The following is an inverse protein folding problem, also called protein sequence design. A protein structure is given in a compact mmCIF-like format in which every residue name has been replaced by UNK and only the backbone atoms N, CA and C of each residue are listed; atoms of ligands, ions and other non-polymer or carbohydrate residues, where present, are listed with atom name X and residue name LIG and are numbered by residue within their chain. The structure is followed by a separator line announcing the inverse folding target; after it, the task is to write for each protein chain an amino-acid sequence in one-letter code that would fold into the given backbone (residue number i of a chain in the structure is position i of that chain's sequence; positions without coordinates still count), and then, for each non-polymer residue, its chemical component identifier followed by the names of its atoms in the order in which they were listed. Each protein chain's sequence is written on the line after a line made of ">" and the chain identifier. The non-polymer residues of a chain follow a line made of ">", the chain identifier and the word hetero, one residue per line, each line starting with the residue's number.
data_IF_710881347761
#
_entry.id   IF_710881347761
#
_cell.length_a   1.000
_cell.length_b   1.000
_cell.length_c   1.000
_cell.angle_alpha   90.00
_cell.angle_beta   90.00
_cell.angle_gamma   90.00
#
_symmetry.space_group_name_H-M   'P 1'
#
loop_
_entity.id
_entity.type
_entity.pdbx_description
1 polymer ?
#
# COMPACT_ATOMS: atom_id res chain seq x y z
N UNK A 1 28.23 -24.41 -9.91
CA UNK A 1 27.26 -25.45 -10.56
C UNK A 1 26.41 -24.64 -11.11
N UNK A 2 25.77 -24.54 -12.62
CA UNK A 2 24.76 -23.95 -13.35
C UNK A 2 23.82 -24.86 -13.21
N UNK A 3 22.75 -24.21 -12.44
CA UNK A 3 21.17 -24.75 -12.33
C UNK A 3 20.89 -25.05 -13.45
N UNK A 4 20.54 -26.29 -13.69
CA UNK A 4 20.33 -27.17 -14.83
C UNK A 4 19.07 -26.61 -15.64
N UNK A 5 17.88 -26.08 -14.72
CA UNK A 5 16.51 -25.39 -15.19
C UNK A 5 16.71 -24.04 -16.08
N UNK A 6 17.82 -23.61 -15.42
CA UNK A 6 17.74 -22.34 -15.75
C UNK A 6 18.97 -21.96 -17.23
N UNK A 7 19.73 -23.20 -17.30
CA UNK A 7 20.07 -23.22 -18.65
C UNK A 7 19.36 -23.81 -19.69
N UNK A 8 18.66 -24.38 -19.65
CA UNK A 8 17.56 -25.36 -20.25
C UNK A 8 16.44 -23.93 -20.95
N UNK A 9 15.81 -23.32 -19.78
CA UNK A 9 14.98 -22.06 -20.08
C UNK A 9 16.11 -20.87 -21.13
N UNK A 10 16.94 -20.46 -21.09
CA UNK A 10 17.99 -19.81 -21.58
C UNK A 10 18.18 -20.23 -22.92
N UNK A 11 18.40 -21.42 -23.46
CA UNK A 11 18.45 -22.30 -24.20
C UNK A 11 17.37 -21.89 -25.12
N UNK A 12 15.90 -22.70 -24.44
CA UNK A 12 14.61 -22.47 -25.24
C UNK A 12 14.11 -21.12 -25.57
N UNK A 13 14.21 -19.90 -24.57
CA UNK A 13 13.80 -18.65 -24.68
C UNK A 13 14.77 -18.02 -25.63
N UNK A 14 15.89 -18.22 -26.19
CA UNK A 14 16.54 -17.98 -26.67
C UNK A 14 16.64 -18.66 -28.19
N UNK A 15 16.62 -20.00 -28.54
CA UNK A 15 15.50 -20.86 -29.66
C UNK A 15 14.61 -20.16 -30.17
N UNK A 16 13.60 -19.65 -29.29
CA UNK A 16 12.25 -18.96 -29.67
C UNK A 16 11.80 -17.85 -29.91
N UNK A 17 13.17 -16.83 -29.35
CA UNK A 17 13.25 -15.43 -29.59
C UNK A 17 12.02 -14.43 -28.94
N UNK A 18 11.13 -15.59 -28.24
CA UNK A 18 9.56 -14.87 -27.86
C UNK A 18 9.17 -15.38 -26.49
N UNK A 19 8.54 -14.38 -25.65
CA UNK A 19 8.65 -14.27 -23.90
C UNK A 19 7.87 -16.17 -24.03
N UNK A 20 7.92 -16.78 -23.30
CA UNK A 20 7.18 -18.35 -22.16
C UNK A 20 7.14 -18.32 -21.17
N UNK A 21 5.95 -19.08 -21.00
CA UNK A 21 5.45 -19.65 -19.64
C UNK A 21 6.60 -20.61 -19.81
N UNK A 22 6.65 -21.40 -18.26
CA UNK A 22 7.39 -22.54 -17.49
C UNK A 22 6.78 -23.76 -18.01
N UNK A 23 5.45 -23.61 -18.26
CA UNK A 23 5.06 -24.87 -19.13
C UNK A 23 5.74 -24.74 -20.78
N UNK A 24 5.14 -24.20 -20.97
CA UNK A 24 5.91 -23.90 -22.63
C UNK A 24 7.26 -24.00 -22.85
N UNK A 25 7.71 -23.38 -22.14
CA UNK A 25 9.72 -23.77 -22.09
C UNK A 25 9.73 -25.53 -21.89
N UNK A 26 9.05 -25.76 -21.27
CA UNK A 26 9.36 -27.77 -20.88
C UNK A 26 9.06 -28.30 -22.43
N UNK A 27 7.14 -27.72 -22.79
CA UNK A 27 7.04 -28.53 -23.98
C UNK A 27 8.05 -28.28 -24.88
N UNK A 28 8.23 -27.33 -24.82
CA UNK A 28 9.41 -26.64 -26.39
C UNK A 28 11.01 -27.46 -26.17
N UNK A 29 11.70 -27.71 -24.83
CA UNK A 29 12.44 -28.46 -24.61
C UNK A 29 12.08 -29.97 -25.26
N UNK A 30 11.21 -30.31 -24.59
CA UNK A 30 10.98 -31.66 -25.09
C UNK A 30 10.89 -32.49 -26.37
N UNK A 31 9.75 -31.48 -27.07
CA UNK A 31 9.71 -31.31 -28.32
C UNK A 31 11.02 -30.72 -29.71
N UNK A 32 11.65 -30.08 -29.06
CA UNK A 32 13.21 -29.76 -29.69
C UNK A 32 14.53 -30.66 -29.11
N UNK A 33 14.19 -31.75 -27.95
CA UNK A 33 15.44 -32.23 -27.52
C UNK A 33 15.92 -32.10 -26.47
N UNK A 34 15.93 -30.65 -26.15
CA UNK A 34 16.74 -30.16 -24.78
C UNK A 34 16.76 -30.58 -23.85
N UNK A 35 15.79 -31.52 -23.50
CA UNK A 35 15.11 -32.09 -21.95
C UNK A 35 16.84 -32.65 -21.44
N UNK A 36 17.58 -32.18 -20.44
CA UNK A 36 18.40 -33.23 -20.06
C UNK A 36 17.49 -34.60 -19.16
N UNK A 37 18.41 -35.95 -19.24
CA UNK A 37 17.99 -36.87 -18.59
C UNK A 37 17.63 -37.14 -17.40
N UNK A 38 18.22 -36.16 -16.41
CA UNK A 38 17.95 -35.98 -14.96
C UNK A 38 17.25 -35.00 -14.69
N UNK A 39 16.24 -34.23 -15.37
CA UNK A 39 14.74 -33.56 -15.31
C UNK A 39 13.76 -34.39 -15.08
N UNK A 40 13.39 -34.57 -14.32
CA UNK A 40 11.90 -36.25 -13.90
C UNK A 40 11.01 -35.24 -13.28
N UNK A 41 9.97 -35.66 -13.44
CA UNK A 41 8.68 -35.44 -11.80
C UNK A 41 7.53 -34.76 -12.98
N UNK A 42 6.50 -35.05 -12.01
CA UNK A 42 5.33 -34.33 -12.36
C UNK A 42 4.97 -32.76 -12.43
N UNK A 43 5.60 -31.88 -11.83
CA UNK A 43 5.44 -30.63 -11.55
C UNK A 43 6.61 -29.77 -11.36
N UNK A 44 7.46 -30.41 -12.71
CA UNK A 44 8.62 -29.49 -13.36
C UNK A 44 8.68 -28.46 -13.48
N UNK A 45 7.65 -28.00 -13.82
CA UNK A 45 6.82 -26.50 -14.67
C UNK A 45 7.18 -25.57 -13.57
N UNK A 46 6.70 -26.01 -11.93
CA UNK A 46 6.42 -25.28 -10.80
C UNK A 46 7.96 -25.10 -10.54
N UNK A 47 8.84 -26.36 -10.52
CA UNK A 47 10.24 -25.73 -10.19
C UNK A 47 10.77 -25.18 -10.69
N UNK A 48 10.79 -24.90 -12.33
CA UNK A 48 11.47 -24.34 -13.06
C UNK A 48 10.83 -22.80 -13.41
N UNK A 49 9.74 -22.74 -12.76
CA UNK A 49 8.81 -21.23 -12.71
C UNK A 49 9.80 -20.23 -11.13
N UNK A 50 9.85 -21.38 -10.38
CA UNK A 50 10.58 -21.28 -9.12
C UNK A 50 11.85 -20.48 -9.09
N UNK A 51 12.50 -21.34 -9.68
CA UNK A 51 14.07 -21.22 -10.27
C UNK A 51 14.26 -20.13 -11.18
N UNK A 52 13.75 -19.56 -11.87
CA UNK A 52 14.27 -18.75 -12.49
C UNK A 52 13.26 -17.68 -12.08
N UNK A 53 12.21 -17.50 -11.64
CA UNK A 53 11.59 -16.13 -10.27
C UNK A 53 12.76 -16.28 -9.31
N UNK A 54 13.29 -16.78 -8.52
CA UNK A 54 14.51 -16.53 -7.70
C UNK A 54 15.72 -16.14 -8.01
N UNK A 55 16.17 -16.65 -9.35
CA UNK A 55 17.16 -15.67 -10.42
C UNK A 55 16.98 -14.45 -10.08
N UNK A 56 15.75 -14.25 -10.73
CA UNK A 56 15.31 -12.28 -10.75
C UNK A 56 15.02 -11.61 -9.82
N UNK A 57 14.83 -12.70 -8.66
CA UNK A 57 15.29 -11.81 -7.27
C UNK A 57 16.19 -11.85 -6.64
N UNK A 58 17.16 -12.56 -6.78
CA UNK A 58 18.21 -12.74 -6.56
C UNK A 58 19.28 -11.06 -6.92
N UNK A 59 19.28 -11.42 -8.30
CA UNK A 59 20.27 -10.86 -9.00
C UNK A 59 19.29 -9.86 -9.66
N UNK A 60 18.41 -9.17 -9.74
CA UNK A 60 17.51 -8.37 -10.25
C UNK A 60 17.95 -7.89 -11.62
N UNK A 61 18.70 -6.98 -11.34
CA UNK A 61 18.85 -6.10 -13.13
C UNK A 61 20.03 -7.06 -13.66
N UNK A 62 20.58 -7.67 -13.24
CA UNK A 62 22.12 -8.61 -13.11
C UNK A 62 21.39 -9.91 -14.11
N UNK A 63 20.03 -10.46 -13.46
CA UNK A 63 19.51 -11.63 -14.01
C UNK A 63 19.63 -11.94 -15.60
N UNK A 64 19.74 -12.80 -16.02
CA UNK A 64 19.62 -13.48 -17.72
C UNK A 64 17.94 -13.07 -17.99
N UNK A 65 17.37 -12.90 -16.71
CA UNK A 65 15.75 -13.15 -17.50
C UNK A 65 15.04 -11.98 -17.03
N UNK A 66 13.77 -11.73 -17.60
CA UNK A 66 13.33 -10.92 -17.28
C UNK A 66 11.94 -11.82 -17.28
N UNK A 67 10.87 -10.43 -15.98
CA UNK A 67 8.91 -10.92 -16.23
C UNK A 67 8.48 -10.11 -17.63
N UNK A 68 7.96 -10.60 -18.09
CA UNK A 68 6.79 -9.94 -19.24
C UNK A 68 5.59 -10.00 -18.77
N UNK A 69 5.32 -10.89 -17.79
CA UNK A 69 3.65 -11.40 -17.27
C UNK A 69 3.89 -12.05 -16.37
N UNK A 70 2.67 -12.47 -15.62
CA UNK A 70 2.42 -13.60 -14.65
C UNK A 70 2.87 -14.95 -14.99
N UNK A 71 3.86 -15.00 -14.53
CA UNK A 71 4.73 -16.44 -14.98
C UNK A 71 5.28 -16.79 -16.41
N UNK A 72 5.96 -15.73 -16.80
CA UNK A 72 5.82 -15.12 -18.33
C UNK A 72 7.19 -14.90 -18.31
N UNK A 73 8.39 -15.59 -18.93
CA UNK A 73 9.71 -15.00 -19.00
C UNK A 73 10.31 -14.55 -20.36
N UNK A 74 11.55 -13.98 -20.38
CA UNK A 74 11.74 -13.44 -21.56
C UNK A 74 13.78 -13.00 -21.19
N UNK A 75 14.55 -13.08 -21.94
CA UNK A 75 15.42 -12.92 -21.75
C UNK A 75 16.55 -11.32 -21.94
N UNK A 76 16.89 -10.93 -20.99
CA UNK A 76 17.24 -9.71 -21.44
C UNK A 76 18.40 -8.89 -22.51
N UNK A 77 19.22 -10.04 -23.05
CA UNK A 77 19.96 -10.22 -23.83
C UNK A 77 19.57 -9.82 -25.11
N UNK A 78 18.10 -10.25 -25.32
CA UNK A 78 17.43 -10.35 -26.43
C UNK A 78 16.28 -9.21 -26.50
N UNK A 79 15.75 -8.28 -25.14
CA UNK A 79 15.12 -7.14 -25.06
C UNK A 79 15.77 -5.92 -26.05
N UNK A 80 17.15 -6.21 -25.96
CA UNK A 80 17.75 -4.94 -26.39
C UNK A 80 17.43 -5.19 -28.08
N UNK A 81 16.86 -5.98 -29.21
CA UNK A 81 17.10 -6.04 -30.54
C UNK A 81 15.75 -4.58 -30.39
N UNK A 82 16.05 -4.02 -31.61
CA UNK A 82 15.31 -2.79 -32.36
C UNK A 82 14.43 -3.69 -32.92
N UNK A 83 14.16 -4.82 -33.25
CA UNK A 83 12.70 -5.40 -34.35
C UNK A 83 12.03 -5.83 -33.46
N UNK A 84 11.96 -6.16 -31.70
CA UNK A 84 10.72 -6.80 -31.65
C UNK A 84 9.86 -5.55 -30.90
N UNK A 85 8.34 -6.24 -30.89
CA UNK A 85 7.69 -4.88 -30.55
C UNK A 85 7.83 -4.66 -29.24
N UNK A 86 7.40 -3.00 -29.01
CA UNK A 86 7.67 -2.46 -27.36
C UNK A 86 7.56 -3.36 -26.31
N UNK A 87 6.31 -3.76 -26.89
CA UNK A 87 5.60 -4.50 -25.39
C UNK A 87 6.29 -5.50 -24.95
N UNK A 88 7.02 -6.26 -25.41
CA UNK A 88 8.48 -7.19 -25.06
C UNK A 88 9.60 -6.57 -24.62
N UNK A 89 9.84 -5.30 -24.86
CA UNK A 89 10.88 -5.04 -24.23
C UNK A 89 10.79 -4.11 -22.85
N UNK A 90 9.63 -3.80 -22.80
CA UNK A 90 9.34 -3.34 -20.82
C UNK A 90 8.99 -4.45 -20.06
N UNK A 91 9.97 -4.11 -19.34
CA UNK A 91 10.52 -5.48 -18.15
C UNK A 91 9.05 -4.69 -17.03
N UNK A 92 8.43 -5.91 -16.72
CA UNK A 92 7.71 -5.52 -15.73
C UNK A 92 7.71 -5.99 -14.31
N UNK A 93 7.78 -5.11 -13.75
CA UNK A 93 7.78 -5.90 -11.96
C UNK A 93 7.37 -6.50 -11.70
N UNK A 94 7.96 -7.42 -10.67
CA UNK A 94 7.26 -8.82 -10.14
C UNK A 94 6.27 -8.26 -9.72
N UNK A 95 4.86 -8.30 -8.76
CA UNK A 95 4.41 -7.38 -7.95
C UNK A 95 5.21 -7.75 -6.73
N UNK A 96 5.44 -6.91 -5.88
CA UNK A 96 6.25 -7.01 -4.44
C UNK A 96 5.27 -7.90 -3.60
N UNK A 97 5.87 -9.44 -3.58
CA UNK A 97 4.87 -10.21 -2.88
C UNK A 97 5.40 -10.37 -1.42
N UNK A 98 6.19 -9.42 -0.79
CA UNK A 98 6.73 -9.10 0.32
C UNK A 98 5.87 -7.61 1.13
N UNK A 99 4.78 -7.95 1.57
CA UNK A 99 4.70 -6.90 2.42
C UNK A 99 5.68 -6.95 3.29
N UNK A 100 7.00 -5.75 3.05
CA UNK A 100 7.66 -5.85 4.49
C UNK A 100 6.82 -6.07 5.70
N UNK A 101 7.02 -6.99 6.55
CA UNK A 101 6.55 -7.64 7.70
C UNK A 101 6.91 -5.94 8.17
N UNK A 102 6.09 -4.95 8.04
CA UNK A 102 6.74 -3.44 8.80
C UNK A 102 6.76 -3.95 10.53
N UNK A 103 8.77 -3.77 10.18
CA UNK A 103 9.41 -3.94 11.73
C UNK A 103 8.96 -2.58 12.70
N UNK A 104 7.96 -1.70 12.17
CA UNK A 104 8.19 -0.39 13.03
C UNK A 104 7.17 -0.91 13.95
N UNK A 105 7.72 -0.09 15.69
CA UNK A 105 6.78 -0.62 16.51
C UNK A 105 5.82 0.59 16.86
N UNK A 106 4.54 0.31 16.69
CA UNK A 106 2.55 0.78 16.80
C UNK A 106 3.04 1.75 18.15
N UNK A 107 2.85 2.72 18.59
CA UNK A 107 1.62 2.98 19.59
C UNK A 107 0.36 2.23 19.99
N UNK A 108 0.90 2.10 21.18
CA UNK A 108 -0.38 1.54 22.11
C UNK A 108 -1.13 2.70 22.79
N UNK A 109 -1.91 2.27 23.69
CA UNK A 109 -2.26 2.81 25.11
C UNK A 109 -3.45 1.97 25.77
N UNK A 110 -2.76 2.16 27.24
CA UNK A 110 -3.33 1.02 28.20
C UNK A 110 -4.59 0.87 28.21
N UNK A 111 -5.28 2.35 27.92
CA UNK A 111 -6.59 2.95 28.15
C UNK A 111 -7.59 2.48 26.85
N UNK A 112 -8.81 2.29 27.12
CA UNK A 112 -9.79 2.42 26.35
C UNK A 112 -11.03 3.87 27.13
N UNK A 113 -11.73 4.76 25.88
CA UNK A 113 -12.72 4.99 26.08
C UNK A 113 -13.59 4.37 26.77
N UNK A 114 -14.10 4.78 27.67
CA UNK A 114 -15.25 3.79 28.56
C UNK A 114 -16.60 3.52 27.49
N UNK A 115 -16.80 4.23 26.38
CA UNK A 115 -17.70 4.48 25.50
C UNK A 115 -17.26 4.16 24.14
N UNK A 116 -17.79 3.21 23.79
CA UNK A 116 -17.48 2.09 22.64
C UNK A 116 -17.82 2.92 21.13
N UNK A 117 -18.15 4.32 21.42
CA UNK A 117 -18.50 5.21 20.02
C UNK A 117 -18.28 6.60 20.49
N UNK A 118 -17.04 6.71 20.81
CA UNK A 118 -16.77 8.50 21.33
C UNK A 118 -16.38 9.06 20.11
N UNK A 119 -16.87 9.56 19.48
CA UNK A 119 -16.64 10.92 18.67
C UNK A 119 -15.85 12.18 19.64
N UNK A 120 -15.05 12.69 19.63
CA UNK A 120 -14.37 13.32 20.80
C UNK A 120 -13.81 14.49 19.89
N UNK A 121 -14.15 15.80 20.12
CA UNK A 121 -13.30 17.09 19.75
C UNK A 121 -11.97 17.02 20.26
N UNK A 122 -11.21 18.15 19.43
CA UNK A 122 -9.89 18.11 19.44
C UNK A 122 -9.87 18.02 21.19
N UNK A 123 -10.01 19.32 21.26
CA UNK A 123 -9.61 19.37 22.65
C UNK A 123 -9.51 18.75 24.02
N UNK A 124 -10.59 17.49 23.66
CA UNK A 124 -11.42 17.10 24.36
C UNK A 124 -10.82 15.72 24.29
N UNK A 125 -10.32 15.43 22.86
CA UNK A 125 -9.20 14.44 22.47
C UNK A 125 -7.72 14.10 22.68
N UNK A 126 -7.47 15.30 22.70
CA UNK A 126 -5.67 15.67 22.85
C UNK A 126 -5.67 15.87 24.54
N UNK A 127 -6.62 16.54 25.28
CA UNK A 127 -6.55 16.35 26.92
C UNK A 127 -6.67 14.63 27.38
N UNK A 128 -7.59 14.02 26.23
CA UNK A 128 -7.83 12.57 27.46
C UNK A 128 -6.41 11.76 26.80
N UNK A 129 -6.07 11.91 25.66
CA UNK A 129 -4.56 11.33 25.21
C UNK A 129 -3.63 11.53 26.14
N UNK A 130 -3.28 13.13 27.14
CA UNK A 130 -2.29 13.72 27.53
C UNK A 130 -2.88 13.13 28.82
N UNK A 131 -4.11 13.03 29.62
CA UNK A 131 -4.22 12.64 30.63
C UNK A 131 -3.63 11.32 31.20
N UNK A 132 -3.71 10.27 30.36
CA UNK A 132 -3.51 8.82 30.30
C UNK A 132 -2.00 8.64 29.91
N UNK A 133 -1.59 9.41 30.15
CA UNK A 133 0.24 8.97 30.46
C UNK A 133 0.52 7.55 30.22
N UNK A 134 0.35 6.82 29.72
CA UNK A 134 0.52 5.47 29.13
C UNK A 134 0.95 5.00 27.71
N UNK A 135 1.27 5.85 27.14
CA UNK A 135 1.61 5.20 25.77
C UNK A 135 2.77 4.41 25.93
N UNK A 136 3.01 3.42 24.91
CA UNK A 136 4.63 2.73 24.78
C UNK A 136 4.21 2.22 22.92
N UNK A 137 5.51 2.39 23.03
CA UNK A 137 6.06 1.73 21.00
C UNK A 137 5.86 -0.33 21.43
N UNK A 138 5.03 -0.75 20.53
CA UNK A 138 5.65 -2.01 20.11
C UNK A 138 5.03 -2.76 18.85
N UNK A 139 5.99 -3.79 18.64
CA UNK A 139 6.09 -4.48 17.32
C UNK A 139 4.44 -5.15 16.97
N UNK A 140 3.93 -5.44 18.07
CA UNK A 140 2.77 -6.61 17.90
C UNK A 140 1.40 -6.06 18.90
N UNK A 141 0.65 -6.55 17.97
CA UNK A 141 -0.87 -6.08 18.31
C UNK A 141 -0.74 -6.85 20.10
N UNK A 142 -1.30 -6.38 21.07
CA UNK A 142 -1.74 -6.67 22.86
C UNK A 142 -2.95 -6.48 22.87
N UNK A 143 -3.32 -8.10 23.18
CA UNK A 143 -4.67 -7.62 23.59
C UNK A 143 -5.36 -7.33 24.47
N UNK A 144 -4.86 -6.27 25.54
CA UNK A 144 -5.67 -5.64 26.64
C UNK A 144 -5.23 -4.14 26.00
N UNK A 145 -4.78 -3.86 25.06
CA UNK A 145 -4.59 -2.30 24.56
C UNK A 145 -4.79 -2.34 23.13
N UNK A 146 -5.48 -0.56 23.37
CA UNK A 146 -5.37 -0.16 22.16
C UNK A 146 -4.65 0.64 21.62
N UNK A 147 -5.13 0.28 20.55
CA UNK A 147 -3.95 0.35 18.86
C UNK A 147 -3.93 2.26 18.60
N UNK A 148 -2.63 2.54 18.54
CA UNK A 148 -3.32 4.32 18.09
C UNK A 148 -2.78 4.70 16.68
N UNK A 149 -3.65 5.52 16.12
CA UNK A 149 -3.95 5.53 14.46
C UNK A 149 -4.23 6.85 14.35
N UNK A 150 -3.90 7.22 12.78
CA UNK A 150 -4.47 7.77 12.24
C UNK A 150 -5.82 8.16 11.39
N UNK A 151 -6.59 8.68 11.23
CA UNK A 151 -7.77 8.33 9.64
C UNK A 151 -7.39 9.79 9.35
N UNK A 152 -6.88 10.04 7.77
CA UNK A 152 -6.32 11.05 7.78
C UNK A 152 -7.78 11.34 5.95
N UNK A 153 -8.11 12.15 6.39
CA UNK A 153 -9.38 12.86 5.44
C UNK A 153 -8.66 13.60 4.43
N UNK A 154 -8.53 13.60 3.27
CA UNK A 154 -8.14 14.89 2.16
C UNK A 154 -9.57 14.89 1.64
N UNK A 155 -8.70 16.32 1.36
CA UNK A 155 -9.63 17.60 0.77
C UNK A 155 -9.20 18.30 0.18
N UNK A 156 -9.80 18.70 -1.31
CA UNK A 156 -9.69 19.59 -2.51
C UNK A 156 -11.04 20.09 -2.37
N UNK A 157 -10.62 21.46 -2.05
CA UNK A 157 -11.85 22.59 -1.94
C UNK A 157 -12.66 22.11 -1.08
N UNK A 158 -14.42 21.89 -1.37
CA UNK A 158 -15.14 21.17 -0.60
C UNK A 158 -15.60 19.70 -1.12
N UNK A 159 -14.71 19.13 -2.22
CA UNK A 159 -14.63 17.65 -2.24
C UNK A 159 -13.73 16.83 -1.17
N UNK A 160 -14.34 16.01 -0.74
CA UNK A 160 -13.53 14.54 -0.08
C UNK A 160 -13.31 13.45 -1.24
N UNK A 161 -11.61 13.41 -1.05
CA UNK A 161 -11.49 11.74 -1.36
C UNK A 161 -12.54 10.53 -0.88
N UNK A 162 -13.36 10.11 -1.58
CA UNK A 162 -13.53 8.74 -1.78
C UNK A 162 -12.71 7.49 -1.70
N UNK A 163 -12.32 6.52 -1.06
CA UNK A 163 -11.75 5.03 -1.77
C UNK A 163 -12.82 4.45 -1.05
N UNK A 164 -12.16 2.58 -1.67
CA UNK A 164 -12.43 1.64 -0.88
C UNK A 164 -10.58 1.01 -0.52
N UNK A 165 -11.15 0.11 0.39
CA UNK A 165 -10.04 -0.76 0.81
C UNK A 165 -9.43 -1.92 -0.28
N UNK A 166 -8.19 -1.40 -1.09
CA UNK A 166 -8.26 -2.56 -1.46
C UNK A 166 -7.31 -4.02 -0.39
N UNK A 167 -7.42 -5.30 -1.44
CA UNK A 167 -7.45 -6.60 -0.28
C UNK A 167 -5.83 -6.65 0.26
N UNK A 168 -5.36 -5.43 -0.20
CA UNK A 168 -4.07 -5.57 0.47
C UNK A 168 -3.91 -4.83 1.24
N UNK A 169 -4.43 -3.94 1.67
CA UNK A 169 -4.64 -3.07 3.13
C UNK A 169 -4.96 -4.00 4.40
N UNK A 170 -4.03 -3.35 5.67
CA UNK A 170 -4.18 -3.90 6.90
C UNK A 170 -5.55 -3.37 7.32
N UNK A 171 -6.46 -2.40 7.39
CA UNK A 171 -7.88 -2.34 7.12
C UNK A 171 -8.76 -3.26 6.63
N UNK A 172 -8.34 -4.12 6.13
CA UNK A 172 -9.36 -4.58 5.26
C UNK A 172 -9.81 -5.70 5.90
N UNK A 173 -11.27 -5.60 5.94
CA UNK A 173 -12.44 -6.99 6.72
C UNK A 173 -13.25 -6.85 5.43
N UNK A 174 -14.33 -7.79 5.61
CA UNK A 174 -15.37 -8.84 4.82
C UNK A 174 -16.62 -7.45 5.13
N UNK A 175 -16.73 -6.71 6.29
CA UNK A 175 -17.18 -5.55 6.33
C UNK A 175 -16.61 -4.42 6.32
N UNK A 176 -15.81 -3.89 5.84
CA UNK A 176 -15.40 -3.26 5.26
C UNK A 176 -15.02 -2.58 3.61
N UNK A 177 -14.60 -4.00 2.94
CA UNK A 177 -13.94 -4.36 1.67
C UNK A 177 -15.22 -3.78 0.46
N UNK A 178 -16.71 -3.60 0.81
CA UNK A 178 -17.87 -3.46 -0.20
C UNK A 178 -17.91 -2.06 -0.14
N UNK A 179 -18.02 -1.50 1.23
CA UNK A 179 -17.83 -0.19 1.49
C UNK A 179 -16.94 1.33 1.32
N UNK A 180 -17.28 2.21 0.82
CA UNK A 180 -15.79 3.48 0.51
C UNK A 180 -16.16 3.76 1.59
N UNK A 181 -14.46 4.64 2.21
CA UNK A 181 -14.04 5.70 2.82
C UNK A 181 -13.92 6.52 2.62
N UNK A 182 -13.73 7.69 3.09
CA UNK A 182 -12.99 9.26 3.08
C UNK A 182 -11.84 9.67 3.46
N UNK A 183 -11.29 8.11 4.36
CA UNK A 183 -9.96 8.42 4.74
C UNK A 183 -9.21 7.39 5.01
N UNK A 184 -7.92 7.53 4.96
CA UNK A 184 -6.41 6.80 5.19
C UNK A 184 -6.62 6.61 6.37
N UNK A 185 -6.68 5.29 6.80
CA UNK A 185 -5.58 4.61 8.14
C UNK A 185 -4.64 4.51 8.00
N UNK A 186 -3.66 4.72 9.07
CA UNK A 186 -2.77 4.09 9.90
C UNK A 186 -2.36 4.51 10.88
N UNK A 187 -1.48 3.09 11.78
CA UNK A 187 -1.04 3.12 12.71
C UNK A 187 -0.28 4.29 13.02
N UNK A 188 -0.11 4.79 14.16
CA UNK A 188 1.44 5.23 14.22
C UNK A 188 2.39 4.81 14.96
N UNK A 189 3.87 5.25 13.98
CA UNK A 189 4.70 4.35 14.55
C UNK A 189 5.56 4.92 15.31
N UNK A 190 6.95 4.20 15.67
CA UNK A 190 7.85 4.95 16.22
C UNK A 190 8.61 6.06 16.10
N UNK A 191 8.71 6.08 14.48
CA UNK A 191 9.59 7.26 13.69
C UNK A 191 8.67 8.20 13.39
N UNK A 192 6.97 8.39 13.33
CA UNK A 192 6.47 9.00 13.18
C UNK A 192 6.25 10.54 14.49
N UNK A 193 7.33 10.51 15.44
CA UNK A 193 6.98 11.14 16.72
C UNK A 193 8.69 11.60 16.82
N UNK A 194 8.67 13.03 16.48
CA UNK A 194 10.30 13.67 16.46
C UNK A 194 10.35 14.29 17.51
N UNK A 195 11.83 14.84 17.82
CA UNK A 195 12.02 15.90 19.09
C UNK A 195 11.38 17.36 18.63
N UNK A 196 11.27 17.96 17.05
CA UNK A 196 10.93 19.02 16.83
C UNK A 196 9.47 18.99 16.65
N UNK A 197 8.79 18.35 17.46
CA UNK A 197 7.02 18.45 17.13
C UNK A 197 6.40 19.75 17.12
N UNK A 198 5.39 19.78 15.81
CA UNK A 198 4.69 20.57 15.85
C UNK A 198 3.47 20.32 16.17
N UNK A 199 3.14 18.44 16.49
CA UNK A 199 1.85 17.93 16.74
C UNK A 199 1.59 16.66 17.63
N UNK A 200 0.84 16.59 18.45
CA UNK A 200 1.35 15.49 19.54
C UNK A 200 1.27 14.04 19.05
N UNK A 201 2.17 13.23 18.93
CA UNK A 201 2.16 11.73 19.48
C UNK A 201 1.98 11.74 17.72
N UNK A 202 3.04 12.22 16.85
CA UNK A 202 3.28 12.65 15.10
C UNK A 202 2.21 12.12 14.19
N UNK A 203 1.25 13.15 14.74
CA UNK A 203 -0.09 12.86 13.51
C UNK A 203 0.05 13.63 12.67
N UNK A 204 0.79 14.43 12.84
CA UNK A 204 1.18 15.14 11.05
C UNK A 204 2.04 13.85 10.32
N UNK A 205 2.72 14.09 10.72
CA UNK A 205 4.00 12.87 10.20
C UNK A 205 3.55 11.78 10.06
N UNK A 206 2.56 10.64 10.74
CA UNK A 206 1.57 9.59 10.40
C UNK A 206 0.90 10.04 9.02
N UNK A 207 0.26 11.02 9.14
CA UNK A 207 -1.08 11.53 8.33
C UNK A 207 -0.32 11.93 7.09
N UNK A 208 1.00 12.49 6.87
CA UNK A 208 1.80 13.20 5.57
C UNK A 208 2.23 12.04 4.85
N UNK A 209 2.65 10.98 5.60
CA UNK A 209 3.40 9.31 5.14
C UNK A 209 1.88 8.89 4.58
N UNK A 210 1.36 8.97 4.82
CA UNK A 210 -0.16 8.26 4.25
C UNK A 210 -0.45 8.81 2.87
N UNK A 211 -0.86 10.12 3.12
CA UNK A 211 -0.73 10.79 1.80
C UNK A 211 0.23 11.15 0.42
N UNK A 212 1.08 11.54 1.21
CA UNK A 212 2.46 10.89 0.36
C UNK A 212 2.36 9.91 -0.82
N UNK A 213 1.77 8.59 0.21
CA UNK A 213 2.02 7.36 -0.40
C UNK A 213 0.95 6.75 -1.27
N UNK A 214 0.00 7.64 -1.39
CA UNK A 214 -1.53 7.89 -2.23
C UNK A 214 -1.39 8.76 -2.95
N UNK A 215 -0.82 9.88 -2.61
CA UNK A 215 -1.12 11.21 -3.84
C UNK A 215 0.13 11.36 -4.39
N UNK A 216 -0.06 11.83 -5.71
CA UNK A 216 1.12 12.41 -6.18
C UNK A 216 0.42 14.12 -6.81
N UNK A 217 1.26 15.08 -6.82
CA UNK A 217 0.73 16.48 -7.22
C UNK A 217 1.36 16.57 -8.53
N UNK A 218 1.10 17.10 -9.49
CA UNK A 218 1.96 17.69 -10.82
C UNK A 218 1.67 17.05 -12.04
N UNK A 219 1.99 16.98 -13.21
CA UNK A 219 2.18 16.46 -14.17
C UNK A 219 3.45 15.15 -14.45
N UNK A 220 4.39 15.94 -13.71
CA UNK A 220 5.16 15.04 -13.78
C UNK A 220 4.95 13.80 -12.34
N UNK A 221 4.02 13.85 -11.86
CA UNK A 221 4.30 13.15 -10.22
C UNK A 221 5.12 13.82 -9.21
N UNK A 222 5.40 14.73 -9.38
CA UNK A 222 6.62 15.35 -8.50
C UNK A 222 6.07 14.53 -6.87
N UNK A 223 7.66 15.03 -5.93
CA UNK A 223 7.47 14.63 -4.93
C UNK A 223 6.31 15.92 -3.93
N UNK A 224 5.48 15.43 -3.74
CA UNK A 224 5.24 16.49 -2.69
C UNK A 224 5.91 16.89 -1.81
N UNK A 225 6.17 18.48 -1.49
CA UNK A 225 6.90 18.52 0.16
C UNK A 225 6.08 18.20 0.98
N UNK A 226 6.54 17.07 1.49
CA UNK A 226 6.38 16.69 3.38
C UNK A 226 5.95 17.80 4.01
N UNK A 227 6.77 19.18 3.81
CA UNK A 227 7.12 19.96 4.64
C UNK A 227 4.98 21.16 4.56
N UNK A 228 5.08 21.00 3.28
CA UNK A 228 3.64 21.64 2.97
C UNK A 228 2.40 20.80 3.20
N UNK A 229 2.48 19.44 3.03
CA UNK A 229 2.07 18.99 3.90
C UNK A 229 1.55 18.77 4.98
N UNK A 230 2.69 18.40 6.11
CA UNK A 230 2.55 18.59 7.62
C UNK A 230 1.96 20.01 8.10
N UNK A 231 2.26 21.24 7.35
CA UNK A 231 1.55 22.03 7.52
C UNK A 231 0.21 22.55 7.26
N UNK A 232 -0.16 21.56 6.40
CA UNK A 232 -1.73 21.63 5.84
C UNK A 232 -2.57 20.73 7.14
N UNK A 233 -2.05 19.63 7.63
CA UNK A 233 -2.48 18.91 8.32
C UNK A 233 -3.36 19.75 9.65
N UNK A 234 -4.75 19.54 9.89
CA UNK A 234 -5.34 20.27 10.84
C UNK A 234 -5.72 18.55 11.69
N UNK A 235 -5.80 18.82 13.06
CA UNK A 235 -6.96 17.62 13.88
C UNK A 235 -8.06 17.89 14.51
N UNK A 236 -8.98 17.36 13.64
CA UNK A 236 -10.20 17.61 13.87
C UNK A 236 -10.40 16.85 15.12
N UNK A 237 -10.49 15.86 15.72
CA UNK A 237 -10.42 15.46 16.40
C UNK A 237 -10.03 13.91 16.82
N UNK A 238 -11.01 12.57 17.79
CA UNK A 238 -10.36 11.16 17.83
C UNK A 238 -11.78 10.72 17.88
N UNK A 239 -11.68 9.39 17.47
CA UNK A 239 -12.28 8.31 16.79
C UNK A 239 -12.02 6.70 17.57
N UNK A 240 -13.13 6.20 18.55
CA UNK A 240 -12.67 4.78 18.89
C UNK A 240 -13.99 3.87 17.88
N UNK A 241 -12.38 3.00 17.60
CA UNK A 241 -13.39 1.84 16.69
C UNK A 241 -13.27 0.56 17.48
N UNK A 242 -14.02 0.15 17.86
CA UNK A 242 -14.28 -1.29 18.18
C UNK A 242 -13.78 -2.43 17.69
N UNK A 243 -14.41 -2.67 16.41
CA UNK A 243 -13.89 -3.62 15.59
C UNK A 243 -12.16 -3.70 15.78
N UNK A 244 -11.62 -3.05 15.65
CA UNK A 244 -10.23 -3.01 15.38
C UNK A 244 -9.65 -2.86 16.71
N UNK A 245 -10.37 -2.55 17.91
CA UNK A 245 -9.64 -1.81 19.23
C UNK A 245 -8.79 -1.07 19.17
N UNK A 246 -9.19 0.30 18.18
CA UNK A 246 -7.71 1.47 18.20
C UNK A 246 -8.89 2.55 17.94
N UNK A 247 -8.11 3.57 18.39
CA UNK A 247 -8.16 4.94 18.36
C UNK A 247 -7.53 5.63 17.30
N UNK A 248 -8.78 6.48 16.27
CA UNK A 248 -7.86 7.27 15.48
C UNK A 248 -8.00 8.76 15.59
N UNK A 249 -6.53 9.24 15.55
CA UNK A 249 -6.82 10.80 15.71
C UNK A 249 -7.21 11.17 14.28
N UNK A 250 -8.46 11.93 14.19
CA UNK A 250 -8.53 12.68 13.26
C UNK A 250 -8.25 13.30 12.27
N UNK A 251 -7.95 13.71 11.34
CA UNK A 251 -6.80 14.89 10.76
C UNK A 251 -6.98 15.25 9.37
N UNK A 252 -7.29 16.30 9.09
CA UNK A 252 -7.86 16.69 7.69
C UNK A 252 -6.16 16.96 7.17
N UNK A 253 -6.16 17.06 5.73
CA UNK A 253 -5.26 17.58 4.85
C UNK A 253 -6.05 18.49 3.72
N UNK A 254 -5.72 19.63 3.95
CA UNK A 254 -6.11 21.02 2.46
C UNK A 254 -4.94 20.57 1.44
N UNK A 255 -5.39 19.78 0.51
CA UNK A 255 -4.57 19.76 -0.79
C UNK A 255 -4.21 21.16 -1.37
N UNK A 256 -5.49 22.07 -1.45
CA UNK A 256 -5.43 23.85 -2.14
C UNK A 256 -3.88 24.58 -1.31
N UNK A 257 -3.59 23.97 -0.16
CA UNK A 257 -3.04 24.67 0.63
C UNK A 257 -1.56 23.61 -0.29
N UNK A 258 -1.38 22.73 -0.72
CA UNK A 258 -0.17 22.13 -0.74
C UNK A 258 0.50 22.54 -2.14
N UNK A 259 -0.84 22.31 -2.99
CA UNK A 259 0.11 22.94 -4.22
C UNK A 259 -1.58 23.53 -5.00
N UNK A 260 -0.82 23.93 -6.41
CA UNK A 260 -2.25 24.57 -7.04
C UNK A 260 -2.30 23.83 -8.09
N UNK A 261 -1.44 22.56 -8.52
CA UNK A 261 -1.35 21.92 -9.82
C UNK A 261 -2.45 20.78 -9.51
N UNK A 262 -2.44 20.03 -10.72
CA UNK A 262 -3.58 19.01 -10.60
C UNK A 262 -3.54 17.78 -10.04
N UNK A 263 -4.50 17.36 -8.87
CA UNK A 263 -3.87 16.20 -7.97
C UNK A 263 -4.35 14.65 -8.77
N UNK A 264 -3.08 14.13 -8.40
CA UNK A 264 -3.22 12.56 -9.28
C UNK A 264 -3.32 11.61 -8.06
N UNK A 265 -3.66 10.54 -8.07
CA UNK A 265 -3.98 9.46 -7.43
C UNK A 265 -2.91 8.18 -7.52
N UNK A 266 -2.13 7.96 -6.95
CA UNK A 266 -1.24 6.88 -7.15
C UNK A 266 -1.88 5.16 -7.19
N UNK A 267 -1.43 4.70 -8.32
CA UNK A 267 -1.88 3.14 -8.66
C UNK A 267 -1.58 2.99 -7.53
N UNK A 268 -2.30 1.91 -6.22
CA UNK A 268 -2.11 1.11 -5.34
C UNK A 268 -3.15 -0.18 -5.47
N UNK A 269 -2.59 -0.97 -4.77
CA UNK A 269 -3.18 -2.44 -4.87
C UNK A 269 -4.52 -2.02 -2.86
N UNK A 270 -3.55 -1.20 -2.47
CA UNK A 270 -4.18 -1.08 -1.15
C UNK A 270 -5.37 -0.13 -1.38
N UNK A 271 -5.59 0.58 -2.06
CA UNK A 271 -6.36 1.89 -2.35
C UNK A 271 -7.03 0.87 -3.69
N UNK A 272 -8.41 1.19 -3.61
CA UNK A 272 -9.59 1.41 -4.96
C UNK A 272 -10.32 2.38 -5.24
N UNK A 273 -11.14 2.12 -6.33
CA UNK A 273 -11.78 3.20 -6.87
C UNK A 273 -12.39 4.97 -6.22
N UNK A 274 -10.49 5.02 -6.35
CA UNK A 274 -10.29 6.39 -5.80
C UNK A 274 -11.15 7.50 -6.69
N UNK A 275 -12.16 8.60 -6.00
CA UNK A 275 -12.78 9.46 -6.65
C UNK A 275 -13.47 10.59 -5.51
N UNK A 276 -13.01 11.91 -6.27
CA UNK A 276 -13.27 12.87 -6.08
C UNK A 276 -14.72 13.53 -5.72
N UNK A 277 -15.64 13.38 -4.51
CA UNK A 277 -17.25 13.69 -4.46
C UNK A 277 -17.00 15.21 -3.74
N UNK A 278 -17.85 15.87 -3.69
CA UNK A 278 -18.80 16.83 -3.05
C UNK A 278 -19.37 16.29 -1.47
N UNK A 279 -19.38 16.91 -0.70
CA UNK A 279 -20.16 16.11 0.99
C UNK A 279 -21.66 16.07 0.49
N UNK A 280 -21.97 16.21 0.29
CA UNK A 280 -24.15 16.56 -0.68
C UNK A 280 -23.98 15.18 -1.29
N UNK A 281 -22.90 14.69 -2.23
CA UNK A 281 -23.18 13.82 -2.92
C UNK A 281 -22.18 12.57 -2.58
N UNK A 282 -22.17 12.21 -1.21
CA UNK A 282 -21.75 11.57 -0.63
C UNK A 282 -22.80 10.62 0.23
N UNK A 283 -23.02 8.96 -0.51
CA UNK A 283 -24.28 8.45 -0.11
C UNK A 283 -23.96 7.59 1.51
N UNK A 284 -24.42 8.36 2.13
CA UNK A 284 -23.88 7.40 3.78
C UNK A 284 -24.39 6.00 4.03
N UNK A 285 -25.23 5.30 3.44
CA UNK A 285 -25.54 3.49 2.80
C UNK A 285 -24.64 3.06 2.49
N UNK A 286 -23.50 3.47 1.78
CA UNK A 286 -22.79 3.07 1.12
C UNK A 286 -21.16 3.53 1.71
N UNK A 287 -21.04 4.10 2.45
CA UNK A 287 -19.64 4.10 3.68
C UNK A 287 -19.20 3.53 4.94
N UNK A 288 -18.30 3.45 4.89
CA UNK A 288 -17.58 2.47 6.25
C UNK A 288 -18.25 3.37 7.54
N UNK A 289 -18.73 2.50 9.24
CA UNK A 289 -19.27 3.32 10.12
C UNK A 289 -18.35 4.05 10.88
N UNK A 290 -16.82 4.22 10.32
CA UNK A 290 -16.49 5.60 11.15
C UNK A 290 -16.31 6.93 10.24
N UNK A 291 -16.60 6.58 8.73
CA UNK A 291 -16.54 8.02 7.90
C UNK A 291 -17.46 8.61 8.26
N UNK A 292 -19.15 7.43 8.54
CA UNK A 292 -20.39 7.50 8.30
C UNK A 292 -20.30 8.15 9.52
N UNK A 293 -19.85 8.00 10.93
CA UNK A 293 -19.84 8.92 12.35
C UNK A 293 -19.04 10.42 12.14
N UNK A 294 -17.89 10.07 11.27
CA UNK A 294 -17.22 11.94 11.12
C UNK A 294 -18.11 12.32 10.23
N UNK A 295 -18.58 11.85 9.57
CA UNK A 295 -19.62 12.96 8.92
C UNK A 295 -20.92 13.47 9.18
N UNK A 296 -21.00 12.80 10.17
CA UNK A 296 -22.48 12.81 11.01
C UNK A 296 -22.28 13.72 12.16
N UNK A 297 -20.85 13.88 12.33
CA UNK A 297 -20.59 14.72 13.88
C UNK A 297 -20.51 15.89 13.37
N UNK A 298 -20.31 15.93 11.88
CA UNK A 298 -19.80 17.65 11.68
C UNK A 298 -18.41 18.36 11.92
N UNK A 299 -17.53 16.74 11.98
CA UNK A 299 -16.52 17.65 12.05
C UNK A 299 -15.95 18.23 10.88
N UNK A 300 -16.10 17.43 9.70
CA UNK A 300 -16.25 18.11 8.24
C UNK A 300 -17.54 18.58 8.57
N UNK A 301 -17.16 20.05 8.06
CA UNK A 301 -17.66 21.29 7.35
C UNK A 301 -17.31 21.82 5.90
#
# INVERSE_FOLDING_TARGET
>A
MADSYLQLAEEVLRARGKPLSAKLILSEAQRFGFMPEHLSGATMHKTLQARISDDINIFQQDSKFYRVGVGTYFLRDLSSDPTLPWALRKEKEPPGRTKSIDTCRILHSNELPKDSRCLVATDKALSWVRRNNSFKYAHNRLPSETLVGTFTIVRQGNRLLLHNFGKFSHFYSEEVAENSTIGFRRYIEEFDDDIFKSTEFGVDFSSAREVIRNIAVGPEKDLIDDRKIRQSIKLLGAAFEAIQHSIFLIAEVNLEQVSNQGIFLRERKDVRNPRWLWIDEIDLHLIDPLSRAILDSGLVE
#
